data_IF_962309399413
#
_entry.id   IF_962309399413
#
_cell.length_a   1.000
_cell.length_b   1.000
_cell.length_c   1.000
_cell.angle_alpha   90.00
_cell.angle_beta   90.00
_cell.angle_gamma   90.00
#
_symmetry.space_group_name_H-M   'P 1'
#
loop_
_entity.id
_entity.type
_entity.pdbx_description
1 polymer ?
#
# COMPACT_ATOMS: atom_id res chain seq x y z
N UNK A 1 -0.82 12.88 -12.08
CA UNK A 1 -2.16 12.19 -11.86
C UNK A 1 -2.15 12.52 -9.89
N UNK A 2 -1.47 12.84 -9.19
CA UNK A 2 -1.51 13.44 -7.86
C UNK A 2 -2.16 14.97 -7.94
N UNK A 3 -3.16 15.63 -8.65
CA UNK A 3 -3.47 16.70 -8.84
C UNK A 3 -4.41 16.90 -8.08
N UNK A 4 -5.04 16.05 -7.90
CA UNK A 4 -6.54 16.09 -6.68
C UNK A 4 -6.43 15.51 -5.70
N UNK A 5 -5.51 15.75 -4.66
CA UNK A 5 -5.77 15.13 -3.43
C UNK A 5 -6.68 16.50 -2.55
N UNK A 6 -8.21 16.08 -3.20
CA UNK A 6 -8.80 16.15 -2.23
C UNK A 6 -9.61 15.33 -1.32
N UNK A 7 -9.04 14.85 0.03
CA UNK A 7 -10.01 14.16 0.70
C UNK A 7 -11.64 14.58 0.65
N UNK A 8 -12.35 14.01 -0.40
CA UNK A 8 -13.95 14.29 -0.56
C UNK A 8 -14.18 13.78 1.25
N UNK A 9 -14.64 14.71 2.03
CA UNK A 9 -15.06 14.47 3.20
C UNK A 9 -16.89 14.48 2.68
N UNK A 10 -17.11 12.80 3.01
CA UNK A 10 -18.28 12.26 2.55
C UNK A 10 -19.84 13.12 3.41
N UNK A 11 -20.30 14.52 2.02
CA UNK A 11 -21.28 15.22 2.75
C UNK A 11 -21.89 15.96 2.51
N UNK A 12 -20.75 16.85 2.25
CA UNK A 12 -21.49 18.85 2.12
C UNK A 12 -20.43 19.27 1.08
N UNK A 13 -21.00 19.36 -0.28
CA UNK A 13 -20.59 19.96 -1.40
C UNK A 13 -20.86 21.76 -1.16
N UNK A 14 -21.09 22.63 -0.12
CA UNK A 14 -21.10 23.63 0.38
C UNK A 14 -19.92 23.73 1.07
N UNK A 15 -19.00 24.56 0.56
CA UNK A 15 -18.06 25.33 1.19
C UNK A 15 -18.67 26.12 2.70
N UNK A 16 -18.17 26.32 3.84
CA UNK A 16 -18.70 26.69 4.81
C UNK A 16 -17.40 27.26 5.94
N UNK A 17 -17.22 28.15 6.42
CA UNK A 17 -16.28 28.59 7.43
C UNK A 17 -15.21 27.45 7.96
N UNK A 18 -14.05 27.42 7.67
CA UNK A 18 -13.63 26.60 8.75
C UNK A 18 -13.70 26.89 10.05
N UNK A 19 -14.06 27.95 10.48
CA UNK A 19 -13.66 28.74 12.17
C UNK A 19 -15.24 28.75 13.27
N UNK A 20 -16.30 29.14 12.05
CA UNK A 20 -17.67 28.67 12.70
C UNK A 20 -18.90 28.08 11.93
N UNK A 21 -18.71 27.42 10.60
CA UNK A 21 -19.12 26.12 10.01
C UNK A 21 -20.30 26.92 9.22
N UNK A 22 -20.35 28.36 9.74
CA UNK A 22 -21.24 29.17 8.76
C UNK A 22 -20.82 29.06 7.14
N UNK A 23 -22.06 29.18 6.08
CA UNK A 23 -22.26 29.00 5.08
C UNK A 23 -22.52 30.46 4.53
N UNK A 24 -22.53 31.51 5.02
CA UNK A 24 -22.47 33.43 4.71
C UNK A 24 -21.29 33.59 4.95
N UNK A 25 -20.37 33.72 3.48
CA UNK A 25 -19.39 34.25 3.25
C UNK A 25 -19.41 35.03 1.83
N UNK A 26 -18.30 35.73 1.92
CA UNK A 26 -18.07 36.79 0.79
C UNK A 26 -16.78 36.42 -0.09
N UNK A 27 -16.56 37.14 -1.38
CA UNK A 27 -15.46 36.94 -2.07
C UNK A 27 -14.46 38.11 -1.11
N UNK A 28 -13.78 38.42 -1.03
CA UNK A 28 -12.38 39.13 -0.03
C UNK A 28 -11.01 39.00 -0.80
N UNK A 29 -11.25 39.47 -2.23
CA UNK A 29 -9.57 39.43 -2.84
C UNK A 29 -8.44 38.27 -3.13
N UNK A 30 -7.34 38.10 -3.59
CA UNK A 30 -6.63 36.83 -3.94
C UNK A 30 -5.07 37.40 -2.83
N UNK A 31 -4.64 35.86 -2.89
CA UNK A 31 -3.41 35.92 -2.75
C UNK A 31 -2.48 34.96 -3.80
N UNK A 32 -1.27 35.42 -3.82
CA UNK A 32 -0.24 34.77 -4.67
C UNK A 32 0.51 33.29 -3.48
N UNK A 33 0.05 32.13 -3.90
CA UNK A 33 0.88 31.20 -3.12
C UNK A 33 2.20 30.64 -3.07
N UNK A 34 3.24 31.22 -2.48
CA UNK A 34 4.63 30.83 -2.23
C UNK A 34 5.17 29.72 -2.83
N UNK A 35 4.40 28.74 -2.98
CA UNK A 35 5.07 27.20 -2.99
C UNK A 35 4.87 27.01 -4.92
N UNK A 36 3.98 27.68 -5.62
CA UNK A 36 3.57 27.59 -6.66
C UNK A 36 3.33 28.29 -7.56
N UNK A 37 3.24 29.82 -6.98
CA UNK A 37 3.01 31.41 -7.44
C UNK A 37 1.20 31.21 -8.12
N UNK A 38 0.61 29.95 -7.59
CA UNK A 38 -1.05 30.18 -8.08
C UNK A 38 -1.68 31.14 -7.27
N UNK A 39 -2.43 32.02 -7.77
CA UNK A 39 -3.72 32.80 -7.46
C UNK A 39 -4.28 31.98 -6.92
N UNK A 40 -4.63 32.39 -5.56
CA UNK A 40 -5.58 31.28 -4.56
C UNK A 40 -6.84 32.55 -4.22
N UNK A 41 -8.34 32.62 -4.40
CA UNK A 41 -9.41 33.20 -4.00
C UNK A 41 -9.46 32.90 -2.14
N UNK A 42 -9.65 34.22 -2.16
CA UNK A 42 -9.94 34.35 -0.50
C UNK A 42 -11.47 34.36 -0.07
N UNK A 43 -11.65 34.16 0.44
CA UNK A 43 -12.93 34.53 1.60
C UNK A 43 -12.90 35.26 2.59
N UNK A 44 -14.09 35.70 3.29
CA UNK A 44 -14.23 36.28 4.56
C UNK A 44 -15.70 36.24 5.05
N UNK A 45 -15.64 34.92 5.94
CA UNK A 45 -17.13 34.97 6.46
C UNK A 45 -17.68 36.22 7.41
N UNK A 46 -19.17 36.11 7.01
CA UNK A 46 -20.07 36.99 7.07
C UNK A 46 -20.08 37.01 9.03
N UNK A 47 -20.11 35.91 9.22
CA UNK A 47 -20.58 35.22 10.56
C UNK A 47 -19.30 35.87 11.51
N UNK A 48 -18.34 35.14 11.70
CA UNK A 48 -16.80 35.56 12.52
C UNK A 48 -15.98 36.72 11.98
N UNK A 49 -16.27 36.80 10.55
CA UNK A 49 -15.30 37.94 10.15
C UNK A 49 -13.89 37.28 9.72
N UNK A 50 -13.81 36.17 10.44
CA UNK A 50 -12.28 35.54 9.58
C UNK A 50 -12.39 35.23 7.94
N UNK A 51 -10.69 35.31 7.40
CA UNK A 51 -10.98 34.90 6.15
C UNK A 51 -9.96 33.32 5.87
N UNK A 52 -10.76 32.93 4.92
CA UNK A 52 -9.96 31.21 4.64
C UNK A 52 -10.32 31.75 2.87
N UNK A 53 -9.68 30.48 2.79
CA UNK A 53 -9.57 29.97 1.31
C UNK A 53 -9.89 28.33 1.11
N UNK A 54 -9.94 27.83 0.05
CA UNK A 54 -10.62 26.70 -0.48
C UNK A 54 -9.19 25.68 -0.24
N UNK A 55 -7.81 26.52 -0.51
CA UNK A 55 -6.68 25.87 -0.09
C UNK A 55 -6.52 24.73 1.12
N UNK A 56 -6.94 25.77 2.13
CA UNK A 56 -7.09 25.46 3.45
C UNK A 56 -8.61 24.31 4.28
N UNK A 57 -8.82 23.50 3.28
CA UNK A 57 -9.49 22.29 2.96
C UNK A 57 -8.72 21.00 2.59
N UNK A 58 -7.37 21.35 2.06
CA UNK A 58 -6.68 20.32 1.11
C UNK A 58 -5.80 19.93 2.03
N UNK A 59 -5.66 18.41 2.03
CA UNK A 59 -4.68 17.92 2.59
C UNK A 59 -3.52 18.24 2.46
N UNK A 60 -2.88 18.86 1.42
CA UNK A 60 -1.55 19.83 1.30
C UNK A 60 -1.73 21.04 1.87
N UNK A 61 -2.80 21.40 2.79
CA UNK A 61 -2.58 22.92 3.54
C UNK A 61 -1.45 23.16 4.00
N UNK A 62 -0.83 24.29 3.73
CA UNK A 62 0.50 24.16 4.40
C UNK A 62 1.96 23.45 4.10
N UNK A 63 1.80 22.69 2.68
CA UNK A 63 2.94 22.22 2.84
C UNK A 63 3.42 22.76 1.19
N UNK A 64 5.08 22.98 1.70
CA UNK A 64 5.56 23.04 0.71
C UNK A 64 6.22 22.15 -0.25
N UNK A 65 6.73 22.13 -1.80
CA UNK A 65 6.86 21.65 -2.67
C UNK A 65 5.97 20.44 -3.02
N UNK A 66 4.68 20.97 -2.93
CA UNK A 66 3.83 20.12 -3.98
C UNK A 66 3.98 19.06 -4.86
N UNK A 67 4.73 20.12 -6.07
CA UNK A 67 4.71 19.57 -7.37
C UNK A 67 5.68 18.04 -7.25
N UNK A 68 6.53 17.53 -6.25
CA UNK A 68 7.46 16.70 -6.10
C UNK A 68 6.47 15.57 -5.23
N UNK A 69 5.31 16.06 -4.85
CA UNK A 69 4.59 14.78 -4.27
C UNK A 69 4.05 13.41 -5.39
N UNK A 70 3.91 13.84 -6.51
CA UNK A 70 3.38 12.81 -7.75
C UNK A 70 4.93 11.54 -8.01
N UNK A 71 6.02 12.68 -7.97
CA UNK A 71 7.05 12.31 -8.37
C UNK A 71 7.77 11.33 -6.79
N UNK A 72 7.76 11.91 -5.53
CA UNK A 72 8.53 11.11 -4.36
C UNK A 72 7.72 9.20 -4.16
N UNK A 73 6.20 9.45 -4.66
CA UNK A 73 5.44 8.02 -5.00
C UNK A 73 5.73 7.10 -6.10
N UNK A 74 5.78 8.04 -7.03
CA UNK A 74 6.73 6.97 -8.33
C UNK A 74 8.28 6.38 -7.63
N UNK A 75 9.07 7.19 -7.42
CA UNK A 75 10.28 6.93 -7.42
C UNK A 75 10.46 5.65 -5.25
N UNK A 76 9.40 6.10 -4.94
CA UNK A 76 9.14 4.97 -3.60
C UNK A 76 8.83 3.90 -4.23
N UNK A 77 7.66 3.69 -5.17
CA UNK A 77 7.52 2.28 -5.89
C UNK A 77 8.07 1.75 -7.00
N UNK A 78 9.69 2.58 -7.05
CA UNK A 78 10.41 2.12 -7.65
C UNK A 78 11.88 1.61 -7.29
N UNK A 79 11.81 1.59 -5.93
CA UNK A 79 13.01 0.77 -4.97
C UNK A 79 13.69 1.80 -4.80
N UNK A 80 13.60 3.33 -4.64
CA UNK A 80 14.39 4.23 -4.37
C UNK A 80 14.63 4.07 -2.56
N UNK A 81 15.17 4.16 -1.83
CA UNK A 81 15.49 4.61 -0.70
C UNK A 81 14.95 6.54 -0.32
N UNK A 82 14.41 6.25 0.93
CA UNK A 82 14.25 8.14 1.29
C UNK A 82 15.35 8.90 1.05
N UNK A 83 16.51 8.60 1.40
CA UNK A 83 17.47 9.31 1.24
C UNK A 83 17.91 9.53 0.09
N UNK A 84 17.43 8.87 -0.93
CA UNK A 84 17.59 8.41 -2.40
C UNK A 84 17.07 9.40 -2.90
N UNK A 85 15.49 9.45 -2.65
CA UNK A 85 14.59 10.54 -3.47
C UNK A 85 15.21 12.00 -2.63
N UNK A 86 15.56 11.94 -1.63
CA UNK A 86 15.71 13.37 -1.04
C UNK A 86 17.26 13.84 -1.87
N UNK A 87 17.54 12.99 -1.93
CA UNK A 87 19.44 13.55 -3.09
C UNK A 87 19.03 14.16 -4.44
N UNK A 88 18.39 13.24 -4.85
CA UNK A 88 17.55 13.33 -6.45
C UNK A 88 17.04 14.62 -6.28
N UNK A 89 15.70 14.80 -5.31
CA UNK A 89 14.80 15.50 -5.78
C UNK A 89 15.74 17.43 -4.62
N UNK A 90 16.47 17.77 -4.29
CA UNK A 90 17.37 18.45 -3.53
C UNK A 90 16.29 18.97 -2.25
N UNK A 91 15.57 18.10 -1.50
CA UNK A 91 15.21 18.39 -1.11
C UNK A 91 15.44 17.70 0.45
N UNK A 92 14.96 18.05 2.00
CA UNK A 92 15.01 17.46 3.04
C UNK A 92 14.66 16.06 3.25
N UNK A 93 15.25 15.20 3.74
CA UNK A 93 15.27 13.45 4.12
C UNK A 93 13.50 13.90 4.95
N UNK A 94 13.23 14.22 5.84
CA UNK A 94 12.39 14.09 6.69
C UNK A 94 10.86 14.82 5.64
N UNK A 95 11.27 15.25 5.00
CA UNK A 95 10.03 16.12 3.84
C UNK A 95 9.65 14.53 3.14
N UNK A 96 10.67 14.09 2.47
CA UNK A 96 10.21 12.96 2.22
C UNK A 96 9.58 11.61 3.12
N UNK A 97 10.37 11.53 4.26
CA UNK A 97 9.83 10.85 5.28
C UNK A 97 8.00 11.27 5.54
N UNK A 98 7.91 12.53 5.76
CA UNK A 98 6.62 13.55 6.08
C UNK A 98 5.51 12.96 4.65
N UNK A 99 6.03 12.83 3.22
CA UNK A 99 5.43 12.98 2.77
C UNK A 99 4.63 11.04 2.14
N UNK A 100 5.60 10.38 2.79
CA UNK A 100 5.53 8.75 2.38
C UNK A 100 4.24 8.70 3.31
N UNK A 101 4.12 8.86 4.59
CA UNK A 101 2.54 9.21 5.53
C UNK A 101 1.24 9.31 4.76
N UNK A 102 2.01 10.92 4.41
CA UNK A 102 0.37 11.26 3.48
C UNK A 102 0.33 10.75 2.32
N UNK A 103 1.16 10.21 1.89
CA UNK A 103 1.02 9.41 0.38
C UNK A 103 0.27 8.10 0.60
N UNK A 104 0.58 7.94 1.68
CA UNK A 104 0.11 6.43 2.07
C UNK A 104 -1.49 6.10 2.64
N UNK A 105 -1.87 7.57 3.40
CA UNK A 105 -3.13 7.75 3.68
C UNK A 105 -3.95 7.76 2.46
N UNK A 106 -3.62 8.53 1.48
CA UNK A 106 -4.09 8.96 0.04
C UNK A 106 -4.60 7.45 -0.54
N UNK A 107 -3.40 6.65 -0.49
CA UNK A 107 -3.59 5.22 -1.52
C UNK A 107 -4.54 4.70 -0.53
N UNK A 108 -4.60 4.32 0.62
CA UNK A 108 -4.58 3.13 1.23
C UNK A 108 -6.93 4.07 1.46
N UNK A 109 -7.23 5.44 1.24
CA UNK A 109 -8.31 5.39 1.42
C UNK A 109 -9.05 5.65 0.19
N UNK A 110 -8.18 5.83 -1.47
CA UNK A 110 -8.46 4.98 -2.56
C UNK A 110 -8.53 3.86 -3.19
N UNK A 111 -7.36 2.97 -2.24
CA UNK A 111 -8.10 1.46 -1.98
C UNK A 111 -9.19 1.01 -1.61
N UNK A 112 -9.67 1.67 -0.75
CA UNK A 112 -10.69 1.07 0.01
C UNK A 112 -11.94 1.61 -0.73
N UNK A 113 -11.47 2.69 -1.67
CA UNK A 113 -12.79 3.36 -2.50
C UNK A 113 -12.73 2.01 -3.64
N UNK A 114 -11.72 1.84 -4.36
CA UNK A 114 -11.78 1.28 -5.56
C UNK A 114 -12.13 -0.19 -4.60
N UNK A 115 -12.18 -1.18 -3.88
CA UNK A 115 -12.75 -2.14 -3.60
C UNK A 115 -14.13 -2.19 -2.74
N UNK A 116 -14.29 -1.34 -2.55
CA UNK A 116 -15.99 -0.81 -2.24
C UNK A 116 -17.27 -0.87 -3.48
N UNK A 117 -16.57 -0.32 -4.81
CA UNK A 117 -16.67 -0.42 -5.90
C UNK A 117 -16.64 -1.23 -6.75
N UNK A 118 -15.99 -2.88 -6.46
CA UNK A 118 -15.43 -3.74 -7.65
C UNK A 118 -16.34 -4.41 -7.24
N UNK A 119 -16.81 -5.57 -8.04
CA UNK A 119 -17.51 -6.88 -8.26
C UNK A 119 -16.44 -7.86 -7.30
N UNK A 120 -17.07 -8.63 -6.28
CA UNK A 120 -16.69 -9.46 -5.68
C UNK A 120 -15.51 -10.37 -6.30
N UNK A 121 -14.47 -10.75 -5.64
CA UNK A 121 -13.34 -11.66 -6.07
C UNK A 121 -13.94 -13.23 -6.39
N UNK A 122 -13.77 -13.96 -7.21
CA UNK A 122 -14.34 -15.77 -7.31
C UNK A 122 -12.85 -16.26 -6.83
N UNK A 123 -11.69 -16.20 -7.19
CA UNK A 123 -11.00 -16.75 -6.83
C UNK A 123 -9.67 -15.98 -6.32
N UNK A 124 -9.22 -16.51 -5.27
CA UNK A 124 -8.22 -16.17 -4.29
C UNK A 124 -7.06 -16.28 -3.96
N UNK A 125 -5.84 -15.72 -4.06
CA UNK A 125 -4.82 -16.26 -3.57
C UNK A 125 -4.17 -15.53 -2.24
N UNK A 126 -3.63 -15.92 -1.28
CA UNK A 126 -2.68 -15.03 -0.75
C UNK A 126 -1.76 -16.04 0.18
N UNK A 127 -0.30 -15.07 0.70
CA UNK A 127 0.49 -15.74 1.27
C UNK A 127 1.26 -14.56 1.98
N UNK A 128 2.04 -15.39 3.08
CA UNK A 128 3.13 -14.54 3.83
C UNK A 128 4.84 -14.07 3.20
N UNK A 129 5.25 -13.06 3.19
CA UNK A 129 6.16 -12.51 2.93
C UNK A 129 7.14 -12.07 4.17
N UNK A 130 8.05 -13.19 4.71
CA UNK A 130 9.25 -12.95 5.89
C UNK A 130 10.27 -12.01 5.45
N UNK A 131 10.03 -10.86 5.98
CA UNK A 131 10.81 -9.70 6.40
C UNK A 131 11.48 -9.52 7.67
N UNK A 132 12.29 -8.38 8.24
CA UNK A 132 12.36 -8.13 9.25
C UNK A 132 12.58 -6.76 9.49
N UNK A 133 12.66 -6.41 10.91
CA UNK A 133 12.87 -5.07 11.47
C UNK A 133 14.07 -5.19 12.22
N UNK A 134 15.01 -4.25 12.13
CA UNK A 134 16.15 -3.95 12.09
C UNK A 134 17.35 -5.03 11.77
N UNK A 135 16.72 -6.15 12.32
CA UNK A 135 17.80 -7.63 12.24
C UNK A 135 16.86 -8.81 11.71
N UNK A 136 17.84 -10.05 11.74
CA UNK A 136 17.28 -11.23 11.54
C UNK A 136 16.42 -11.80 12.31
N UNK A 137 16.92 -11.39 13.85
CA UNK A 137 16.53 -11.53 15.15
C UNK A 137 15.06 -11.22 15.67
N UNK A 138 14.57 -10.04 14.63
CA UNK A 138 13.03 -9.48 14.30
C UNK A 138 12.52 -9.45 13.33
N UNK A 139 11.88 -10.97 13.10
CA UNK A 139 11.34 -10.92 11.93
C UNK A 139 9.92 -10.01 11.94
N UNK A 140 9.14 -10.01 10.55
CA UNK A 140 8.04 -9.73 10.03
C UNK A 140 7.62 -10.42 9.10
N UNK A 141 6.40 -10.72 9.42
CA UNK A 141 5.46 -11.32 8.44
C UNK A 141 4.50 -10.30 7.46
N UNK A 142 4.45 -10.74 6.23
CA UNK A 142 3.43 -9.22 5.13
C UNK A 142 3.00 -10.70 4.76
N UNK A 143 1.63 -10.16 5.20
CA UNK A 143 0.26 -10.91 4.59
C UNK A 143 -0.63 -10.46 3.04
N UNK A 144 -0.22 -10.77 2.31
CA UNK A 144 -0.83 -10.19 1.15
C UNK A 144 -1.62 -11.03 0.31
N UNK A 145 -3.13 -11.01 -0.08
CA UNK A 145 -4.38 -11.16 -0.67
C UNK A 145 -4.40 -10.69 -2.42
N UNK A 146 -4.72 -11.16 -2.91
CA UNK A 146 -5.06 -10.89 -4.15
C UNK A 146 -6.18 -11.84 -5.13
N UNK A 147 -6.85 -10.91 -5.83
CA UNK A 147 -7.68 -11.75 -7.32
C UNK A 147 -7.04 -12.32 -8.10
N UNK A 148 -6.91 -13.77 -8.21
CA UNK A 148 -6.06 -14.69 -9.03
C UNK A 148 -6.32 -14.20 -10.63
N UNK A 149 -7.62 -13.78 -10.65
CA UNK A 149 -7.95 -13.63 -12.13
C UNK A 149 -7.69 -12.18 -12.61
N UNK A 150 -7.48 -11.01 -11.64
CA UNK A 150 -7.14 -10.11 -12.01
C UNK A 150 -6.02 -9.03 -11.97
N UNK A 151 -5.55 -10.26 -11.11
CA UNK A 151 -3.76 -9.87 -10.28
C UNK A 151 -3.99 -8.39 -9.49
N UNK A 152 -5.11 -8.22 -9.13
CA UNK A 152 -5.08 -7.06 -8.19
C UNK A 152 -5.26 -7.63 -6.70
N UNK A 153 -4.28 -6.92 -6.61
CA UNK A 153 -3.46 -6.51 -4.94
C UNK A 153 -5.03 -6.05 -3.96
N UNK A 154 -5.48 -7.30 -3.68
CA UNK A 154 -6.84 -6.96 -2.32
C UNK A 154 -6.71 -6.37 -0.94
N UNK A 155 -5.37 -6.80 -0.56
CA UNK A 155 -4.92 -5.88 0.74
C UNK A 155 -4.26 -6.85 1.17
N UNK A 156 -2.67 -5.97 2.22
CA UNK A 156 -2.05 -6.84 2.78
C UNK A 156 -1.89 -6.49 4.22
N UNK A 157 -1.15 -7.16 5.12
CA UNK A 157 -1.19 -6.85 6.81
C UNK A 157 0.38 -7.13 6.89
N UNK A 158 0.68 -6.36 8.08
CA UNK A 158 2.20 -6.53 8.69
C UNK A 158 1.87 -6.78 10.33
N UNK A 159 2.69 -8.14 10.68
CA UNK A 159 2.28 -8.46 12.01
C UNK A 159 3.78 -8.82 12.48
N UNK A 160 4.40 -8.80 13.75
CA UNK A 160 5.20 -9.08 14.21
C UNK A 160 5.32 -10.69 14.46
N UNK A 161 6.46 -11.57 14.45
CA UNK A 161 6.57 -12.34 14.27
C UNK A 161 7.71 -13.20 15.08
N UNK A 162 7.71 -13.52 16.07
CA UNK A 162 8.91 -14.53 17.06
C UNK A 162 10.12 -15.13 15.76
N UNK A 163 11.02 -15.08 16.35
CA UNK A 163 12.35 -15.83 15.37
C UNK A 163 11.95 -17.03 15.58
N UNK A 164 12.85 -17.85 14.29
CA UNK A 164 12.19 -19.67 14.62
C UNK A 164 13.95 -20.11 14.42
N UNK A 165 13.95 -21.52 14.46
CA UNK A 165 15.17 -22.32 14.41
C UNK A 165 16.40 -21.45 15.07
N UNK A 166 17.48 -21.63 14.57
CA UNK A 166 18.49 -21.25 15.71
C UNK A 166 18.94 -19.90 16.00
N UNK A 167 18.11 -19.02 15.41
CA UNK A 167 17.96 -17.30 15.64
C UNK A 167 16.80 -17.26 16.76
N UNK A 168 16.26 -18.30 17.15
CA UNK A 168 14.93 -18.02 18.64
C UNK A 168 15.42 -17.85 19.66
N UNK A 169 16.45 -18.65 20.16
CA UNK A 169 17.18 -18.18 21.53
C UNK A 169 18.06 -17.11 21.56
N UNK A 170 18.75 -16.60 20.29
CA UNK A 170 19.49 -15.20 20.11
C UNK A 170 18.59 -13.88 20.45
N UNK A 171 17.40 -14.43 19.76
CA UNK A 171 15.92 -13.55 19.87
C UNK A 171 15.87 -13.19 20.96
N UNK A 172 15.41 -13.88 21.52
CA UNK A 172 14.86 -13.92 23.01
C UNK A 172 15.97 -13.57 23.82
N UNK A 173 17.03 -14.09 24.29
CA UNK A 173 17.82 -13.62 25.20
C UNK A 173 18.29 -11.88 24.46
N UNK A 174 18.88 -11.44 23.18
CA UNK A 174 18.39 -9.96 23.17
C UNK A 174 17.35 -9.03 23.64
N UNK A 175 15.98 -9.41 22.97
CA UNK A 175 14.81 -8.51 22.76
C UNK A 175 13.95 -9.51 23.94
N UNK A 176 13.95 -10.00 24.56
CA UNK A 176 12.96 -10.82 25.07
C UNK A 176 12.02 -11.47 24.43
N UNK A 177 10.57 -11.46 24.96
CA UNK A 177 9.79 -12.51 24.51
C UNK A 177 8.79 -11.22 23.46
N UNK A 178 8.90 -12.39 22.08
CA UNK A 178 8.46 -11.61 21.20
C UNK A 178 7.22 -12.37 20.61
N UNK A 179 5.72 -11.57 21.03
CA UNK A 179 4.36 -11.84 20.19
C UNK A 179 4.27 -12.73 19.07
N UNK A 180 3.24 -13.80 18.78
CA UNK A 180 3.08 -13.75 17.46
C UNK A 180 1.90 -12.62 17.02
N UNK A 181 2.14 -12.43 16.19
CA UNK A 181 1.26 -11.47 15.99
C UNK A 181 0.19 -11.60 14.54
N UNK A 182 0.71 -12.67 14.17
CA UNK A 182 0.01 -13.15 12.59
C UNK A 182 -1.30 -13.72 12.43
N UNK A 183 -1.69 -14.61 13.77
CA UNK A 183 -2.87 -14.82 14.27
C UNK A 183 -3.97 -14.17 13.64
N UNK A 184 -3.95 -13.12 14.42
CA UNK A 184 -4.77 -11.54 14.75
C UNK A 184 -4.72 -11.19 13.28
N UNK A 185 -3.59 -10.88 12.79
CA UNK A 185 -3.10 -9.88 11.08
C UNK A 185 -4.40 -11.16 10.38
N UNK A 186 -4.32 -12.03 9.84
CA UNK A 186 -4.45 -13.04 8.99
C UNK A 186 -6.03 -12.78 9.56
N UNK A 187 -7.09 -13.07 10.76
CA UNK A 187 -8.26 -12.80 10.98
C UNK A 187 -8.70 -11.50 10.87
N UNK A 188 -7.74 -9.95 11.22
CA UNK A 188 -8.07 -8.58 10.91
C UNK A 188 -7.92 -8.55 9.57
N UNK A 189 -7.24 -9.23 8.25
CA UNK A 189 -7.24 -8.83 7.00
C UNK A 189 -8.29 -9.79 6.16
N UNK A 190 -8.89 -10.58 6.37
CA UNK A 190 -9.35 -11.59 5.48
C UNK A 190 -10.81 -10.35 6.43
N UNK A 191 -11.36 -10.38 7.49
CA UNK A 191 -12.61 -9.59 8.25
C UNK A 191 -12.64 -8.53 7.63
N UNK A 192 -11.43 -7.50 6.97
CA UNK A 192 -11.80 -6.72 6.25
C UNK A 192 -12.23 -6.83 4.46
N UNK A 193 -12.18 -7.68 4.24
CA UNK A 193 -12.17 -8.12 3.03
C UNK A 193 -13.23 -8.83 2.67
N UNK A 194 -14.33 -9.12 3.64
CA UNK A 194 -15.44 -9.47 2.80
C UNK A 194 -16.02 -9.06 2.13
N UNK A 195 -16.25 -7.46 2.14
CA UNK A 195 -17.21 -7.00 0.66
C UNK A 195 -16.19 -7.18 -0.68
N UNK A 196 -15.19 -7.56 -0.44
CA UNK A 196 -14.51 -7.25 -1.63
C UNK A 196 -14.00 -9.29 -2.30
N UNK A 197 -14.56 -10.12 -1.70
CA UNK A 197 -14.59 -11.14 -1.80
C UNK A 197 -15.84 -12.27 -1.60
N UNK A 198 -16.39 -13.04 -2.95
CA UNK A 198 -17.59 -13.71 -2.51
C UNK A 198 -17.03 -14.24 -1.68
N UNK A 199 -18.44 -14.65 -1.27
CA UNK A 199 -18.60 -15.97 0.04
C UNK A 199 -18.39 -17.60 -0.36
N UNK A 200 -18.62 -17.77 -1.54
CA UNK A 200 -18.54 -18.63 -2.48
C UNK A 200 -16.88 -18.94 -2.73
N UNK A 201 -16.04 -17.80 -2.99
CA UNK A 201 -14.74 -17.86 -3.46
C UNK A 201 -13.84 -19.25 -3.72
N UNK A 202 -13.05 -19.26 -4.64
CA UNK A 202 -11.81 -20.17 -4.13
C UNK A 202 -11.04 -19.49 -3.65
N UNK A 203 -10.60 -20.11 -2.74
CA UNK A 203 -9.31 -20.08 -2.30
C UNK A 203 -7.93 -20.79 -2.31
N UNK A 204 -6.81 -20.18 -3.17
CA UNK A 204 -5.86 -20.81 -3.56
C UNK A 204 -4.80 -20.52 -2.58
N UNK A 205 -4.16 -21.68 -1.89
CA UNK A 205 -2.79 -21.11 -1.13
C UNK A 205 -1.31 -22.13 -1.27
N UNK A 206 -0.73 -21.94 -0.72
CA UNK A 206 0.48 -23.12 0.08
C UNK A 206 -0.18 -23.74 0.87
N UNK A 207 0.74 -24.71 1.33
CA UNK A 207 0.53 -26.02 2.46
C UNK A 207 0.38 -25.38 4.13
N UNK A 208 0.30 -24.13 4.30
CA UNK A 208 0.74 -23.31 5.71
C UNK A 208 -0.60 -23.61 6.86
N UNK A 209 -0.21 -24.60 7.68
CA UNK A 209 -1.55 -24.93 8.91
C UNK A 209 -2.19 -24.39 8.90
N UNK A 210 -1.85 -23.23 9.39
CA UNK A 210 -2.46 -22.14 9.71
C UNK A 210 -4.20 -21.56 8.76
N UNK A 211 -3.88 -21.92 7.42
CA UNK A 211 -5.22 -21.32 6.28
C UNK A 211 -6.00 -21.77 6.52
N UNK A 212 -6.13 -23.30 6.50
CA UNK A 212 -7.97 -23.77 6.71
C UNK A 212 -8.75 -23.00 7.99
N UNK A 213 -8.18 -23.10 8.79
CA UNK A 213 -8.99 -22.34 9.58
C UNK A 213 -9.48 -21.20 9.67
N UNK A 214 -8.34 -20.38 9.45
CA UNK A 214 -9.03 -18.98 9.03
C UNK A 214 -9.65 -18.65 8.06
N UNK A 215 -9.54 -19.24 7.13
CA UNK A 215 -10.91 -19.25 5.63
C UNK A 215 -11.93 -19.41 5.92
N UNK A 216 -12.09 -20.88 6.72
CA UNK A 216 -13.32 -21.26 7.11
C UNK A 216 -14.26 -20.68 8.22
N UNK A 217 -13.58 -20.08 8.92
CA UNK A 217 -13.94 -18.60 10.21
C UNK A 217 -14.76 -17.81 9.28
N UNK A 218 -14.10 -17.13 8.40
CA UNK A 218 -14.09 -16.10 7.51
C UNK A 218 -15.26 -16.49 6.44
N UNK A 219 -15.17 -18.09 5.75
CA UNK A 219 -16.06 -17.80 4.18
C UNK A 219 -16.27 -19.47 4.44
N UNK A 220 -17.14 -19.33 5.37
CA UNK A 220 -17.42 -20.71 5.50
C UNK A 220 -18.33 -21.63 3.98
N UNK A 221 -18.73 -20.77 3.28
CA UNK A 221 -18.52 -21.82 1.97
C UNK A 221 -18.14 -21.63 0.91
N UNK A 222 -16.97 -21.22 1.23
CA UNK A 222 -15.48 -20.95 0.36
C UNK A 222 -14.61 -22.57 -0.19
N UNK A 223 -14.25 -22.68 -1.10
CA UNK A 223 -13.37 -23.76 -1.88
C UNK A 223 -12.25 -23.23 -1.07
N UNK A 224 -11.47 -24.84 -0.42
CA UNK A 224 -9.85 -24.04 -0.19
C UNK A 224 -9.07 -25.44 -0.83
N UNK A 225 -8.40 -24.87 -1.94
CA UNK A 225 -7.22 -25.39 -2.91
C UNK A 225 -6.18 -25.32 -1.97
N UNK A 226 -5.32 -26.13 -1.70
CA UNK A 226 -3.81 -26.30 -1.20
C UNK A 226 -3.04 -26.63 -2.00
N UNK A 227 -1.61 -25.75 -2.37
CA UNK A 227 -0.96 -26.69 -3.40
C UNK A 227 0.57 -26.65 -2.47
N UNK A 228 1.14 -27.67 -2.64
CA UNK A 228 2.56 -27.96 -1.69
C UNK A 228 3.55 -26.98 -2.49
N UNK A 229 4.40 -26.43 -2.32
CA UNK A 229 5.31 -25.83 -2.59
C UNK A 229 6.92 -26.06 -2.41
N UNK A 230 6.82 -26.59 -4.16
CA UNK A 230 8.16 -27.36 -4.18
C UNK A 230 9.17 -26.63 -3.78
N UNK A 231 9.86 -27.47 -3.62
CA UNK A 231 11.92 -26.81 -2.67
C UNK A 231 12.34 -26.13 -3.94
N UNK A 232 12.46 -24.79 -4.10
CA UNK A 232 13.30 -24.01 -4.80
C UNK A 232 14.94 -24.31 -4.86
N UNK A 233 14.82 -24.38 -6.28
CA UNK A 233 17.05 -24.36 -6.07
C UNK A 233 17.24 -22.85 -6.38
N UNK A 234 18.31 -22.74 -5.21
CA UNK A 234 19.07 -21.84 -4.99
C UNK A 234 19.48 -20.39 -6.03
N UNK A 235 19.54 -21.21 -7.05
CA UNK A 235 19.85 -20.96 -8.91
C UNK A 235 19.29 -21.71 -9.56
N UNK A 236 19.15 -20.89 -10.64
CA UNK A 236 18.17 -21.21 -11.84
C UNK A 236 16.97 -21.81 -11.82
N UNK A 237 16.34 -21.31 -11.31
CA UNK A 237 14.74 -21.19 -10.77
C UNK A 237 14.33 -20.76 -11.92
N UNK A 238 14.33 -19.98 -12.76
CA UNK A 238 13.27 -19.52 -14.33
C UNK A 238 13.31 -20.95 -15.15
N UNK A 239 14.36 -21.27 -15.23
CA UNK A 239 14.49 -22.44 -16.12
C UNK A 239 13.80 -23.60 -15.49
N UNK A 240 13.72 -24.13 -14.44
CA UNK A 240 13.18 -25.23 -14.01
C UNK A 240 11.57 -24.58 -13.74
N UNK A 241 10.98 -23.75 -13.26
CA UNK A 241 9.51 -23.14 -13.55
C UNK A 241 9.22 -23.55 -15.18
N UNK A 242 9.57 -23.45 -16.44
CA UNK A 242 9.11 -23.30 -17.68
C UNK A 242 8.69 -25.13 -18.03
N UNK A 243 8.93 -25.90 -17.13
CA UNK A 243 8.68 -27.52 -17.09
C UNK A 243 7.09 -27.71 -15.80
N UNK A 244 6.77 -26.87 -15.28
CA UNK A 244 5.44 -27.00 -14.60
C UNK A 244 4.42 -25.60 -14.36
N UNK A 245 3.32 -25.53 -15.15
CA UNK A 245 2.67 -24.42 -13.86
C UNK A 245 2.98 -24.21 -12.72
N UNK A 246 3.15 -23.05 -12.61
CA UNK A 246 2.79 -22.81 -11.06
C UNK A 246 1.37 -22.08 -10.25
N UNK A 247 0.67 -23.11 -9.98
CA UNK A 247 -0.80 -22.26 -9.87
C UNK A 247 -0.88 -21.56 -8.73
N UNK A 248 -0.03 -20.94 -8.03
CA UNK A 248 0.32 -19.84 -6.99
C UNK A 248 1.52 -18.93 -7.67
N UNK A 249 1.07 -18.58 -9.24
CA UNK A 249 1.96 -17.90 -9.93
C UNK A 249 1.74 -16.23 -9.77
N UNK A 250 0.53 -16.48 -9.34
CA UNK A 250 0.04 -14.46 -9.31
C UNK A 250 0.70 -14.35 -8.10
N UNK A 251 0.04 -14.39 -6.79
CA UNK A 251 0.72 -14.26 -5.75
C UNK A 251 2.23 -14.83 -5.30
N UNK A 252 3.14 -15.54 -6.36
CA UNK A 252 5.03 -15.49 -5.96
C UNK A 252 5.18 -14.16 -6.64
N UNK A 253 4.28 -14.02 -8.17
CA UNK A 253 4.90 -12.78 -8.59
C UNK A 253 4.54 -11.24 -8.18
N UNK A 254 3.33 -11.55 -7.74
CA UNK A 254 3.46 -9.80 -6.56
C UNK A 254 4.30 -9.91 -5.32
N UNK A 255 4.64 -10.86 -4.53
CA UNK A 255 5.94 -11.14 -3.57
C UNK A 255 7.09 -10.65 -3.95
N UNK A 256 7.24 -11.28 -5.37
CA UNK A 256 8.90 -10.87 -5.93
C UNK A 256 8.59 -9.13 -6.36
N UNK A 257 7.54 -8.51 -7.26
CA UNK A 257 7.53 -7.05 -7.43
C UNK A 257 7.54 -6.59 -5.74
N UNK A 258 7.29 -6.81 -4.81
CA UNK A 258 6.64 -6.18 -3.51
C UNK A 258 8.68 -6.11 -3.67
N UNK A 259 9.22 -7.27 -3.20
CA UNK A 259 10.78 -7.27 -2.99
C UNK A 259 11.41 -6.62 -3.54
N UNK A 260 11.56 -6.34 -5.14
CA UNK A 260 11.89 -6.01 -6.11
C UNK A 260 11.72 -4.11 -6.11
N UNK A 261 10.37 -3.64 -5.82
CA UNK A 261 10.57 -2.34 -5.57
C UNK A 261 10.18 -1.35 -4.67
N UNK A 262 9.96 -2.45 -3.61
CA UNK A 262 10.09 -1.88 -2.39
C UNK A 262 11.39 -1.64 -1.38
N UNK A 263 11.94 -0.69 -1.29
CA UNK A 263 13.37 -0.77 -0.89
C UNK A 263 13.78 -1.31 0.64
N UNK A 264 13.04 -0.97 1.77
CA UNK A 264 12.87 -1.91 2.84
C UNK A 264 12.59 -3.13 2.74
N UNK A 265 11.82 -4.02 1.74
CA UNK A 265 12.11 -5.46 1.56
C UNK A 265 13.37 -5.76 0.86
N UNK A 266 14.29 -5.00 0.38
CA UNK A 266 15.82 -5.38 -0.32
C UNK A 266 16.03 -6.15 0.70
N UNK A 267 16.65 -7.50 0.60
CA UNK A 267 17.50 -7.98 1.43
C UNK A 267 19.10 -7.71 2.13
N UNK A 268 19.26 -6.12 1.87
CA UNK A 268 20.46 -5.39 2.78
C UNK A 268 20.29 -5.09 3.66
N UNK A 269 21.44 -5.00 4.86
CA UNK A 269 21.43 -4.79 6.38
C UNK A 269 20.86 -3.07 6.50
N UNK A 270 21.50 -2.57 5.21
CA UNK A 270 20.94 -0.87 5.57
C UNK A 270 19.77 -0.45 5.06
N UNK A 271 18.85 -1.31 4.02
CA UNK A 271 17.63 -0.67 3.82
C UNK A 271 16.49 -1.15 5.12
N UNK A 272 17.04 -2.04 6.02
CA UNK A 272 16.33 -3.04 7.12
C UNK A 272 14.41 -2.03 7.26
N UNK A 273 13.95 -2.33 7.62
CA UNK A 273 12.86 -1.88 8.48
C UNK A 273 13.00 -1.34 9.68
N UNK A 274 12.41 0.44 10.03
CA UNK A 274 13.28 0.90 11.23
C UNK A 274 11.47 0.79 12.17
N UNK A 275 10.97 0.74 11.44
CA UNK A 275 9.44 1.02 12.07
C UNK A 275 8.30 0.21 11.29
N UNK A 276 7.22 -0.52 11.93
CA UNK A 276 6.59 -1.52 11.21
C UNK A 276 5.55 -0.73 9.93
N UNK A 277 4.71 0.65 11.08
CA UNK A 277 3.73 1.56 10.15
C UNK A 277 4.59 1.85 9.06
N UNK A 278 6.08 2.19 9.08
CA UNK A 278 6.46 2.83 8.06
C UNK A 278 6.78 1.62 7.07
N UNK A 279 6.81 0.66 6.70
CA UNK A 279 6.79 -0.46 6.28
C UNK A 279 5.20 -0.51 5.35
N UNK A 280 4.23 -0.92 6.36
CA UNK A 280 2.63 -0.77 6.06
C UNK A 280 2.78 0.84 5.32
N UNK A 281 2.93 1.62 5.40
CA UNK A 281 2.87 2.95 4.47
C UNK A 281 3.32 3.04 3.20
N UNK A 282 4.84 2.41 3.40
CA UNK A 282 5.18 1.54 1.76
C UNK A 282 4.75 1.00 0.90
N UNK A 283 4.13 -0.04 1.59
CA UNK A 283 3.26 -1.40 0.87
C UNK A 283 2.01 -0.78 0.74
N UNK A 284 1.37 0.48 1.30
CA UNK A 284 0.27 0.90 0.65
C UNK A 284 0.32 2.04 -0.78
N UNK A 285 1.34 2.21 -0.76
CA UNK A 285 1.79 3.46 -1.80
C UNK A 285 1.96 2.74 -2.74
N UNK A 286 2.47 1.25 -3.09
CA UNK A 286 3.24 0.42 -3.89
C UNK A 286 1.81 -0.33 -4.58
N UNK A 287 0.87 -0.94 -3.67
CA UNK A 287 -0.48 -1.33 -3.90
C UNK A 287 -0.98 -0.42 -4.70
N UNK A 288 -1.64 0.75 -3.85
CA UNK A 288 -2.33 1.78 -4.76
C UNK A 288 -1.88 1.85 -6.59
N UNK A 289 -0.13 1.66 -6.76
CA UNK A 289 0.56 1.96 -7.69
C UNK A 289 0.55 0.66 -8.56
N UNK A 290 0.54 -0.31 -8.04
CA UNK A 290 0.31 -1.75 -8.95
C UNK A 290 -0.47 -2.18 -9.42
N UNK A 291 -1.61 -2.00 -8.62
CA UNK A 291 -3.28 -1.70 -9.19
C UNK A 291 -3.29 -1.01 -10.32
N UNK A 292 -2.59 0.00 -10.23
CA UNK A 292 -3.38 1.18 -11.44
C UNK A 292 -2.09 0.76 -12.81
N UNK A 293 -0.77 0.63 -12.40
CA UNK A 293 -0.28 0.82 -13.65
C UNK A 293 1.01 -0.64 -13.75
N UNK A 294 0.63 -1.15 -13.10
CA UNK A 294 1.73 -2.70 -12.81
C UNK A 294 0.68 -4.38 -13.54
N UNK A 295 0.01 -4.36 -13.10
CA UNK A 295 -1.05 -5.48 -13.69
C UNK A 295 -0.91 -6.21 -15.00
N UNK A 296 -0.38 -7.39 -15.05
CA UNK A 296 -0.37 -7.85 -16.84
C UNK A 296 -1.30 -7.65 -17.53
N UNK A 297 -2.38 -7.46 -17.40
CA UNK A 297 -3.53 -6.75 -18.53
C UNK A 297 -3.09 -5.57 -18.40
N UNK A 298 -2.90 -4.50 -18.21
CA UNK A 298 -2.65 -2.75 -18.13
C UNK A 298 -1.41 -2.99 -19.15
N UNK A 299 -0.43 -3.64 -19.12
CA UNK A 299 0.81 -4.05 -19.94
C UNK A 299 0.52 -4.00 -21.27
N UNK A 300 -0.44 -5.04 -21.75
CA UNK A 300 -0.63 -5.70 -22.87
C UNK A 300 -1.31 -4.10 -23.56
N UNK A 301 -2.40 -3.45 -23.08
CA UNK A 301 -2.94 -1.81 -23.30
C UNK A 301 -1.70 -0.56 -24.11
N UNK A 302 -0.68 -0.63 -23.13
CA UNK A 302 0.53 0.13 -23.40
C UNK A 302 1.51 -0.21 -24.66
N UNK A 303 1.99 -1.53 -24.36
CA UNK A 303 2.46 -1.88 -26.26
C UNK A 303 1.60 -1.64 -27.29
N UNK A 304 0.32 -1.99 -27.03
CA UNK A 304 -0.48 -1.61 -28.26
C UNK A 304 -0.56 -0.07 -28.80
N UNK A 305 -0.37 0.45 -27.77
CA UNK A 305 -0.57 2.51 -28.16
C UNK A 305 1.07 2.81 -28.62
N UNK A 306 1.68 2.52 -27.90
CA UNK A 306 3.12 2.59 -28.72
C UNK A 306 3.17 2.22 -30.30
N UNK A 307 3.14 0.82 -30.10
CA UNK A 307 3.24 0.21 -32.01
C UNK A 307 2.25 1.20 -32.80
N UNK A 308 1.03 2.09 -32.35
CA UNK A 308 -0.09 2.60 -33.44
C UNK A 308 0.40 4.48 -33.40
N UNK A 309 1.62 4.44 -33.14
CA UNK A 309 2.00 5.56 -32.82
C UNK A 309 3.42 5.95 -34.13
N UNK A 310 3.58 4.87 -34.90
CA UNK A 310 5.25 4.80 -35.76
C UNK A 310 4.40 4.80 -37.01
#
# INVERSE_FOLDING_TARGET
MYHSLTVADSGCRTVCCPHCRSSAFRKHGFYHRKDDGRKVRRFRCSTCSKTFSRAGFSVLYRHLHRRVNALIGQLLTMGMTQRGIARVLGIDKDTVARRLVLLAEVARHKTSTDLACRTPSQRVQFDELITLEHSKLKPLSVLVVSDADTWQILGYKVSRIPASGHLAEKSREKYGYRADESYAARHQLLESLKPAINDNAEFITDSHSAYPAVIKRHFPHATHTRHIGGKGAVTGQGELKKLQFDPLFCINHQLAMLRANISRLFRRSWNTTKRVERLSDHLAIFLDHYNRYRRPEKRVKYEFRMNACG
#
